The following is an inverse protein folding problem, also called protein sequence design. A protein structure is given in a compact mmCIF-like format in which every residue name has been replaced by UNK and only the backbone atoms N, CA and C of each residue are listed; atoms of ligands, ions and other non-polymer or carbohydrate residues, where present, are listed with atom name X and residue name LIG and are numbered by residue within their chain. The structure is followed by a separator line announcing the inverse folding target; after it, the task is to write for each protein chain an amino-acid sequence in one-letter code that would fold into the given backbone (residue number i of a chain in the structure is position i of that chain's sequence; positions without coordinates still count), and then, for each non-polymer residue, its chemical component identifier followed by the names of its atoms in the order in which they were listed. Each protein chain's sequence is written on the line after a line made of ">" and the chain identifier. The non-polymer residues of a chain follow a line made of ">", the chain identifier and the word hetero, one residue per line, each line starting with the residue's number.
data_IF_460730974893
#
_entry.id   IF_460730974893
#
_cell.length_a   1.000
_cell.length_b   1.000
_cell.length_c   1.000
_cell.angle_alpha   90.00
_cell.angle_beta   90.00
_cell.angle_gamma   90.00
#
_symmetry.space_group_name_H-M   'P 1'
#
loop_
_entity.id
_entity.type
_entity.pdbx_description
1 polymer ?
#
# COMPACT_ATOMS: atom_id res chain seq x y z
N UNK A 1 39.44 -9.71 -8.64
CA UNK A 1 38.12 -9.57 -7.44
C UNK A 1 37.07 -8.69 -7.55
N UNK A 2 36.75 -8.15 -8.45
CA UNK A 2 35.44 -7.18 -8.93
C UNK A 2 34.01 -7.61 -9.48
N UNK A 3 34.42 -9.68 -9.78
CA UNK A 3 33.09 -9.98 -10.38
C UNK A 3 32.52 -11.00 -9.09
N UNK A 4 32.59 -10.51 -7.99
CA UNK A 4 32.17 -11.36 -6.70
C UNK A 4 31.27 -10.25 -5.98
N UNK A 5 31.84 -8.78 -5.95
CA UNK A 5 31.11 -7.57 -5.70
C UNK A 5 29.88 -7.52 -6.30
N UNK A 6 30.05 -7.35 -7.58
CA UNK A 6 28.48 -7.31 -8.47
C UNK A 6 27.75 -8.36 -8.60
N UNK A 7 27.83 -9.63 -7.80
CA UNK A 7 27.24 -10.78 -8.09
C UNK A 7 26.66 -10.38 -6.56
N UNK A 8 27.01 -10.26 -5.32
CA UNK A 8 26.42 -10.30 -4.47
C UNK A 8 25.87 -9.08 -3.87
N UNK A 9 25.84 -7.76 -5.01
CA UNK A 9 25.09 -6.60 -5.14
C UNK A 9 23.87 -6.63 -6.01
N UNK A 10 24.21 -7.69 -7.03
CA UNK A 10 22.61 -8.00 -7.76
C UNK A 10 21.98 -9.27 -6.87
N UNK A 11 22.35 -10.30 -6.41
CA UNK A 11 21.95 -10.90 -5.07
C UNK A 11 21.13 -10.18 -4.19
N UNK A 12 21.80 -9.30 -3.47
CA UNK A 12 21.32 -8.59 -2.53
C UNK A 12 19.78 -7.74 -3.42
N UNK A 13 19.98 -6.96 -4.10
CA UNK A 13 18.66 -6.64 -4.98
C UNK A 13 17.78 -7.03 -5.35
N UNK A 14 18.28 -8.57 -5.80
CA UNK A 14 17.17 -9.33 -6.11
C UNK A 14 16.16 -9.88 -5.03
N UNK A 15 16.99 -9.96 -4.15
CA UNK A 15 16.55 -10.87 -2.60
C UNK A 15 15.56 -9.46 -1.95
N UNK A 16 16.20 -8.70 -2.22
CA UNK A 16 15.02 -7.15 -1.25
C UNK A 16 13.54 -6.95 -2.81
N UNK A 17 13.93 -7.12 -3.86
CA UNK A 17 12.66 -7.45 -4.49
C UNK A 17 11.60 -8.48 -4.48
N UNK A 18 12.29 -9.33 -4.20
CA UNK A 18 11.63 -10.15 -3.46
C UNK A 18 10.93 -10.30 -1.92
N UNK A 19 11.67 -9.48 -1.30
CA UNK A 19 11.23 -9.42 0.42
C UNK A 19 10.19 -8.33 0.08
N UNK A 20 9.76 -7.20 -1.08
CA UNK A 20 8.87 -5.84 -0.71
C UNK A 20 7.58 -6.20 -1.39
N UNK A 21 6.31 -6.79 -0.32
CA UNK A 21 5.56 -7.33 -0.46
C UNK A 21 4.23 -6.57 -2.10
N UNK A 22 4.91 -5.46 -2.18
CA UNK A 22 4.02 -4.77 -2.83
C UNK A 22 5.28 -3.92 -3.67
N UNK A 23 4.92 -3.31 -4.71
CA UNK A 23 6.09 -1.79 -5.84
C UNK A 23 5.70 -1.41 -5.40
N UNK A 24 6.23 0.01 -5.13
CA UNK A 24 5.59 1.22 -5.22
C UNK A 24 4.79 1.79 -5.93
N UNK A 25 4.55 1.35 -7.02
CA UNK A 25 3.27 1.50 -8.25
C UNK A 25 2.53 1.26 -7.75
N UNK A 26 2.20 -0.25 -7.38
CA UNK A 26 1.29 -1.55 -7.18
C UNK A 26 0.58 -0.92 -5.95
N UNK A 27 1.28 0.05 -4.66
CA UNK A 27 0.89 0.44 -3.83
C UNK A 27 0.16 2.56 -3.74
N UNK A 28 0.31 2.91 -4.91
CA UNK A 28 -0.16 4.17 -5.07
C UNK A 28 -1.52 3.63 -5.57
N UNK A 29 -1.64 2.42 -6.67
CA UNK A 29 -2.64 2.15 -7.33
C UNK A 29 -3.88 1.57 -6.45
N UNK A 30 -3.24 0.60 -5.63
CA UNK A 30 -4.21 0.09 -4.74
C UNK A 30 -5.08 1.47 -3.11
N UNK A 31 -4.01 2.09 -2.94
CA UNK A 31 -4.31 3.91 -2.37
C UNK A 31 -5.45 4.45 -3.29
N UNK A 32 -5.24 5.03 -4.40
CA UNK A 32 -5.68 5.55 -4.95
C UNK A 32 -7.52 4.80 -4.73
N UNK A 33 -7.36 3.78 -5.54
CA UNK A 33 -8.60 2.67 -5.36
C UNK A 33 -9.49 2.91 -3.94
N UNK A 34 -8.39 2.42 -3.22
CA UNK A 34 -9.25 2.58 -1.60
C UNK A 34 -9.85 3.90 -1.35
N UNK A 35 -9.01 5.37 -1.77
CA UNK A 35 -9.05 6.90 -1.20
C UNK A 35 -10.61 6.64 -1.93
N UNK A 36 -11.05 6.33 -3.27
CA UNK A 36 -12.10 6.70 -4.41
C UNK A 36 -12.95 5.73 -3.66
N UNK A 37 -13.13 4.16 -3.38
CA UNK A 37 -13.87 3.77 -2.39
C UNK A 37 -14.91 4.31 -1.03
N UNK A 38 -13.64 4.70 0.07
CA UNK A 38 -13.95 5.05 1.33
C UNK A 38 -14.32 6.55 1.07
N UNK A 39 -13.94 7.26 -0.32
CA UNK A 39 -14.78 8.77 -0.20
C UNK A 39 -16.20 8.72 -0.52
N UNK A 40 -16.83 7.65 -1.45
CA UNK A 40 -18.04 7.24 -1.32
C UNK A 40 -18.84 7.20 -0.28
N UNK A 41 -18.05 6.90 1.02
CA UNK A 41 -18.84 6.82 2.28
C UNK A 41 -18.43 7.66 3.40
N UNK A 42 -17.66 7.88 3.12
CA UNK A 42 -16.96 8.84 4.05
C UNK A 42 -16.64 10.53 3.96
N UNK A 43 -16.42 11.44 4.73
CA UNK A 43 -15.88 12.44 4.46
C UNK A 43 -13.87 12.01 5.03
N UNK A 44 -13.15 12.06 3.77
CA UNK A 44 -11.79 11.58 4.47
C UNK A 44 -11.23 12.58 4.87
N UNK A 45 -10.93 12.87 5.86
CA UNK A 45 -9.51 14.20 6.95
C UNK A 45 -8.24 14.07 6.31
N UNK A 46 -7.39 12.93 5.62
CA UNK A 46 -6.19 13.22 5.30
C UNK A 46 -6.63 11.68 4.20
N UNK A 47 -5.02 11.43 3.96
CA UNK A 47 -4.60 10.33 2.79
C UNK A 47 -4.69 8.52 3.36
N UNK A 48 -5.13 7.74 2.66
CA UNK A 48 -5.01 6.45 2.83
C UNK A 48 -3.60 5.71 3.09
N UNK A 49 -3.06 5.24 4.34
CA UNK A 49 -2.10 4.40 4.79
C UNK A 49 -1.80 3.23 4.17
N UNK A 50 -1.04 2.13 3.31
CA UNK A 50 -1.36 1.09 3.41
C UNK A 50 -0.13 0.39 3.84
N UNK A 51 0.19 -0.44 4.65
CA UNK A 51 1.07 -1.07 4.99
C UNK A 51 0.96 -2.37 4.71
N UNK A 52 1.63 -3.01 4.10
CA UNK A 52 2.24 -4.54 3.46
C UNK A 52 2.83 -5.29 4.19
N UNK A 53 2.98 -6.08 5.44
CA UNK A 53 4.23 -6.97 5.74
C UNK A 53 4.40 -8.12 5.48
N UNK A 54 5.07 -8.96 5.35
CA UNK A 54 5.69 -10.04 4.88
C UNK A 54 5.91 -11.64 6.50
N UNK A 55 5.53 -12.45 6.03
CA UNK A 55 5.52 -12.77 7.52
C UNK A 55 5.65 -14.31 6.67
N UNK A 56 4.60 -15.25 7.75
CA UNK A 56 4.38 -16.80 7.54
C UNK A 56 2.70 -17.02 6.26
N UNK A 57 2.18 -15.56 6.41
CA UNK A 57 1.24 -14.67 5.25
C UNK A 57 1.55 -13.79 5.49
N UNK A 58 1.28 -12.92 4.32
CA UNK A 58 0.63 -11.49 3.64
C UNK A 58 -0.02 -10.88 5.29
N UNK A 59 0.47 -9.84 6.07
CA UNK A 59 -1.13 -8.68 6.57
C UNK A 59 -0.63 -7.76 5.91
N UNK A 60 -1.93 -7.22 5.36
CA UNK A 60 -2.43 -5.71 5.09
C UNK A 60 -3.10 -5.05 5.68
N UNK A 61 -2.56 -4.41 6.48
CA UNK A 61 -3.25 -3.36 7.33
C UNK A 61 -3.46 -1.45 6.44
N UNK A 62 -4.73 -1.34 6.53
CA UNK A 62 -4.97 -0.36 5.79
C UNK A 62 -5.60 0.77 7.07
N UNK A 63 -4.95 2.00 6.52
CA UNK A 63 -5.62 2.99 7.66
C UNK A 63 -6.02 4.40 6.77
N UNK A 64 -7.28 4.80 7.45
CA UNK A 64 -7.46 6.01 6.70
C UNK A 64 -8.57 6.74 8.22
N UNK A 65 -8.89 7.88 8.14
CA UNK A 65 -9.12 8.93 8.93
C UNK A 65 -10.23 9.71 8.20
N UNK A 66 -11.71 10.23 8.55
CA UNK A 66 -12.43 10.59 7.98
C UNK A 66 -13.24 11.58 9.91
N UNK A 67 -13.82 12.98 9.22
CA UNK A 67 -14.37 13.47 9.78
C UNK A 67 -15.97 13.23 9.92
N UNK A 68 -16.19 12.43 9.18
CA UNK A 68 -18.21 12.06 8.84
C UNK A 68 -18.23 10.99 8.04
N UNK A 69 -19.46 9.92 8.58
CA UNK A 69 -19.78 9.52 7.33
C UNK A 69 -21.04 10.14 6.90
N UNK A 70 -20.73 9.85 5.35
CA UNK A 70 -21.77 10.56 4.36
C UNK A 70 -22.96 9.58 4.52
N UNK A 71 -24.12 10.45 4.43
CA UNK A 71 -25.69 9.77 4.53
C UNK A 71 -25.83 9.18 3.48
N UNK A 72 -25.90 7.60 3.75
CA UNK A 72 -26.79 6.76 2.63
C UNK A 72 -27.61 6.75 2.16
N UNK A 73 -27.97 7.25 1.11
CA UNK A 73 -29.33 7.02 0.27
C UNK A 73 -30.30 8.13 0.67
N UNK A 74 -30.26 9.58 1.07
CA UNK A 74 -30.38 10.22 1.54
C UNK A 74 -30.45 11.35 -0.09
N UNK A 75 -31.47 11.11 -0.82
CA UNK A 75 -31.92 11.94 -1.67
C UNK A 75 -32.75 12.95 -1.42
N UNK A 76 -32.47 14.58 -0.93
CA UNK A 76 -32.87 15.48 -0.64
C UNK A 76 -32.92 16.34 -1.92
#
# INVERSE_FOLDING_TARGET
>A
MRKLTDNALRARNLLSREKSPLSPECERVVVRDLERTLSGYFKLSGGITLKVERGKKLSVTIQAEADEVKPFGIVT
#
